data_IF_250623108145
#
_entry.id   IF_250623108145
#
_cell.length_a   1.000
_cell.length_b   1.000
_cell.length_c   1.000
_cell.angle_alpha   90.00
_cell.angle_beta   90.00
_cell.angle_gamma   90.00
#
_symmetry.space_group_name_H-M   'P 1'
#
loop_
_entity.id
_entity.type
_entity.pdbx_description
1 polymer ?
#
# COMPACT_ATOMS: atom_id res chain seq x y z
N UNK A 1 18.47 -47.69 -43.74
CA UNK A 1 18.96 -46.77 -43.45
C UNK A 1 17.97 -45.27 -43.36
N UNK A 2 17.08 -44.91 -44.67
CA UNK A 2 16.36 -44.09 -44.42
C UNK A 2 15.23 -44.38 -43.81
N UNK A 3 14.49 -45.60 -43.25
CA UNK A 3 13.42 -45.11 -42.19
C UNK A 3 13.91 -44.89 -41.05
N UNK A 4 14.76 -45.86 -40.33
CA UNK A 4 15.31 -45.10 -39.12
C UNK A 4 15.36 -43.50 -39.11
N UNK A 5 16.24 -43.07 -39.96
CA UNK A 5 16.27 -41.45 -40.16
C UNK A 5 14.71 -40.71 -40.45
N UNK A 6 13.55 -41.42 -40.79
CA UNK A 6 12.19 -40.83 -40.84
C UNK A 6 11.48 -41.18 -39.69
N UNK A 7 11.83 -41.73 -38.95
CA UNK A 7 11.27 -41.99 -37.55
C UNK A 7 11.91 -41.53 -36.65
N UNK A 8 12.98 -40.93 -36.54
CA UNK A 8 13.99 -39.99 -35.86
C UNK A 8 13.36 -38.17 -35.77
N UNK A 9 13.05 -38.11 -37.02
CA UNK A 9 12.38 -36.90 -37.53
C UNK A 9 10.72 -36.73 -36.76
N UNK A 10 10.24 -37.64 -36.89
CA UNK A 10 8.84 -37.99 -37.07
C UNK A 10 9.00 -37.53 -35.22
N UNK A 11 9.75 -38.39 -34.56
CA UNK A 11 9.48 -38.77 -33.00
C UNK A 11 10.40 -36.72 -32.79
N UNK A 12 11.23 -36.45 -33.68
CA UNK A 12 11.89 -35.00 -32.86
C UNK A 12 10.88 -34.10 -33.37
N UNK A 13 9.45 -34.00 -34.43
CA UNK A 13 8.12 -33.15 -34.65
C UNK A 13 7.38 -33.28 -33.66
N UNK A 14 7.21 -34.65 -33.12
CA UNK A 14 6.20 -34.69 -32.06
C UNK A 14 6.59 -34.13 -30.84
N UNK A 15 7.65 -33.88 -30.54
CA UNK A 15 8.41 -33.81 -28.95
C UNK A 15 8.37 -32.22 -29.15
N UNK A 16 8.95 -31.85 -30.55
CA UNK A 16 9.01 -30.39 -30.48
C UNK A 16 7.15 -29.35 -30.36
N UNK A 17 6.27 -30.53 -31.35
CA UNK A 17 4.83 -30.37 -30.87
C UNK A 17 4.50 -30.13 -29.91
N UNK A 18 4.44 -31.17 -28.82
CA UNK A 18 4.38 -31.37 -27.19
C UNK A 18 4.98 -30.34 -26.91
N UNK A 19 6.03 -29.88 -26.27
CA UNK A 19 6.69 -28.68 -26.01
C UNK A 19 6.50 -27.56 -26.76
N UNK A 20 6.09 -27.40 -27.54
CA UNK A 20 5.42 -26.22 -27.87
C UNK A 20 4.07 -25.85 -27.36
N UNK A 21 3.15 -26.59 -27.34
CA UNK A 21 1.95 -26.43 -26.79
C UNK A 21 2.06 -26.18 -25.17
N UNK A 22 2.95 -27.04 -24.13
CA UNK A 22 3.36 -26.73 -23.29
C UNK A 22 3.48 -26.10 -22.74
N UNK A 23 4.82 -24.94 -23.73
CA UNK A 23 5.15 -23.77 -23.22
C UNK A 23 3.81 -22.69 -23.56
N UNK A 24 2.81 -22.61 -24.59
CA UNK A 24 2.13 -21.83 -24.70
C UNK A 24 0.60 -22.07 -24.02
N UNK A 25 0.68 -23.00 -22.68
CA UNK A 25 0.10 -23.00 -22.03
C UNK A 25 0.52 -22.94 -20.85
N UNK A 26 1.64 -22.74 -20.15
CA UNK A 26 2.80 -21.92 -19.35
C UNK A 26 2.11 -20.62 -19.47
N UNK A 27 2.49 -20.15 -20.64
CA UNK A 27 2.63 -18.27 -20.73
C UNK A 27 1.23 -18.11 -20.66
N UNK A 28 -0.14 -19.18 -20.79
CA UNK A 28 -1.50 -18.50 -20.92
C UNK A 28 -1.39 -18.32 -18.75
N UNK A 29 -1.04 -19.46 -18.43
CA UNK A 29 -1.11 -19.30 -16.71
C UNK A 29 -0.91 -18.60 -16.36
N UNK A 30 0.38 -18.47 -16.30
CA UNK A 30 1.56 -17.25 -15.66
C UNK A 30 0.73 -15.49 -16.05
N UNK A 31 0.03 -15.63 -17.22
CA UNK A 31 -0.60 -14.39 -17.56
C UNK A 31 -1.98 -14.30 -16.80
N UNK A 32 -2.28 -15.46 -16.94
CA UNK A 32 -3.98 -15.45 -15.79
C UNK A 32 -3.33 -15.15 -14.07
N UNK A 33 -2.28 -15.89 -13.43
CA UNK A 33 -2.19 -15.22 -12.60
C UNK A 33 -1.10 -14.31 -11.97
N UNK A 34 -1.21 -13.45 -13.28
CA UNK A 34 -0.87 -12.08 -13.25
C UNK A 34 -2.05 -11.26 -13.22
N UNK A 35 -2.96 -11.15 -13.91
CA UNK A 35 -4.06 -10.57 -14.05
C UNK A 35 -4.90 -10.42 -12.93
N UNK A 36 -5.31 -11.79 -12.34
CA UNK A 36 -5.50 -11.90 -11.23
C UNK A 36 -4.65 -11.14 -9.99
N UNK A 37 -3.75 -10.69 -9.90
CA UNK A 37 -3.06 -10.09 -9.61
C UNK A 37 -3.02 -8.50 -9.76
N UNK A 38 -3.03 -8.48 -10.82
CA UNK A 38 -3.21 -6.89 -11.03
C UNK A 38 -5.00 -6.32 -10.74
N UNK A 39 -5.48 -7.16 -10.67
CA UNK A 39 -6.99 -6.47 -10.60
C UNK A 39 -7.66 -6.68 -8.83
N UNK A 40 -6.44 -7.51 -8.07
CA UNK A 40 -6.46 -7.38 -6.65
C UNK A 40 -5.95 -5.83 -6.06
N UNK A 41 -4.97 -5.54 -6.93
CA UNK A 41 -4.31 -4.53 -6.52
C UNK A 41 -4.98 -3.13 -6.72
N UNK A 42 -5.49 -3.75 -8.77
CA UNK A 42 -6.51 -2.11 -8.57
C UNK A 42 -7.90 -1.99 -8.05
N UNK A 43 -8.69 -2.82 -7.46
CA UNK A 43 -9.42 -2.79 -6.39
C UNK A 43 -8.78 -2.53 -4.99
N UNK A 44 -7.39 -2.12 -4.45
CA UNK A 44 -7.26 -1.99 -3.41
C UNK A 44 -7.09 -0.32 -3.56
N UNK A 45 -6.40 -0.13 -4.75
CA UNK A 45 -6.35 1.47 -5.21
C UNK A 45 -7.34 2.22 -5.35
N UNK A 46 -8.33 1.70 -5.88
CA UNK A 46 -9.93 2.27 -6.13
C UNK A 46 -10.11 2.17 -4.90
N UNK A 47 -10.60 0.80 -3.74
CA UNK A 47 -10.98 1.52 -2.18
C UNK A 47 -9.93 3.03 -1.70
N UNK A 48 -8.84 2.76 -1.67
CA UNK A 48 -7.80 3.82 -1.18
C UNK A 48 -8.35 5.00 -1.89
N UNK A 49 -8.52 5.24 -3.01
CA UNK A 49 -9.02 6.31 -3.50
C UNK A 49 -9.96 6.95 -3.06
N UNK A 50 -11.67 5.61 -3.20
CA UNK A 50 -12.70 6.36 -2.40
C UNK A 50 -12.38 6.78 -0.88
N UNK A 51 -11.52 6.01 -0.37
CA UNK A 51 -11.43 6.19 1.55
C UNK A 51 -10.91 7.81 0.97
N UNK A 52 -9.73 8.62 0.41
CA UNK A 52 -9.42 9.25 0.51
C UNK A 52 -10.49 10.56 -0.18
N UNK A 53 -11.11 10.17 -0.92
CA UNK A 53 -12.47 11.61 -1.38
C UNK A 53 -13.42 11.48 -0.54
N UNK A 54 -13.34 10.45 0.48
CA UNK A 54 -14.67 10.33 1.90
C UNK A 54 -13.97 10.92 2.93
N UNK A 55 -12.97 11.23 3.48
CA UNK A 55 -12.12 11.68 4.00
C UNK A 55 -11.73 13.46 3.92
N UNK A 56 -11.35 13.48 2.69
CA UNK A 56 -11.22 15.19 2.10
C UNK A 56 -12.88 15.81 2.30
N UNK A 57 -13.41 14.87 1.39
CA UNK A 57 -15.04 15.60 1.26
C UNK A 57 -15.42 15.75 2.95
N UNK A 58 -14.99 14.76 3.86
CA UNK A 58 -15.83 14.75 5.11
C UNK A 58 -15.15 15.92 6.15
N UNK A 59 -13.86 15.39 6.02
CA UNK A 59 -12.55 17.18 6.48
C UNK A 59 -13.15 17.97 5.47
N UNK A 60 -13.75 18.25 4.54
CA UNK A 60 -14.09 19.72 3.78
C UNK A 60 -15.01 20.15 5.11
N UNK A 61 -14.23 21.70 5.45
CA UNK A 61 -14.81 22.35 6.37
C UNK A 61 -16.11 23.07 5.96
N UNK A 62 -16.96 23.06 4.90
CA UNK A 62 -17.75 23.52 4.32
C UNK A 62 -18.94 22.18 4.77
N UNK A 63 -18.92 21.12 4.72
CA UNK A 63 -19.30 19.89 5.41
C UNK A 63 -19.59 19.99 6.86
N UNK A 64 -17.99 20.72 7.32
CA UNK A 64 -17.92 20.62 9.20
C UNK A 64 -18.95 21.77 9.48
N UNK A 65 -18.96 22.76 8.54
CA UNK A 65 -19.60 23.92 8.93
C UNK A 65 -21.04 24.15 8.43
N UNK A 66 -21.47 22.98 7.45
CA UNK A 66 -23.17 23.21 7.43
C UNK A 66 -23.38 22.07 8.41
N UNK A 67 -23.05 21.00 8.76
CA UNK A 67 -23.02 20.29 10.18
C UNK A 67 -23.22 21.09 11.25
N UNK A 68 -22.52 21.74 11.52
CA UNK A 68 -22.82 23.15 13.05
C UNK A 68 -22.88 23.94 12.74
N UNK A 69 -23.30 24.26 11.61
CA UNK A 69 -24.73 25.75 11.34
C UNK A 69 -25.69 25.58 11.33
N UNK A 70 -25.98 23.88 11.16
CA UNK A 70 -27.70 23.52 11.49
C UNK A 70 -28.26 22.82 13.14
N UNK A 71 -27.36 23.14 13.71
CA UNK A 71 -27.39 22.78 15.62
C UNK A 71 -27.80 24.56 15.59
N UNK A 72 -29.44 25.04 15.68
CA UNK A 72 -29.27 26.22 15.95
C UNK A 72 -29.14 26.88 17.50
N UNK A 73 -28.74 25.70 18.35
CA UNK A 73 -28.22 25.90 19.87
C UNK A 73 -26.73 25.73 19.53
N UNK A 74 -26.10 25.89 18.54
CA UNK A 74 -24.34 26.01 18.08
C UNK A 74 -23.97 27.48 18.62
N UNK A 75 -23.90 28.18 19.62
CA UNK A 75 -23.55 29.37 19.52
C UNK A 75 -21.53 29.61 19.55
N UNK A 76 -21.23 30.01 18.55
CA UNK A 76 -19.62 30.09 18.97
C UNK A 76 -19.33 30.89 19.63
N UNK A 77 -18.93 30.53 20.55
CA UNK A 77 -18.54 31.66 21.96
C UNK A 77 -17.31 32.82 21.51
N UNK A 78 -17.89 34.16 21.61
CA UNK A 78 -17.58 34.79 21.12
C UNK A 78 -16.60 35.14 21.50
N UNK A 79 -15.45 34.78 22.77
CA UNK A 79 -14.53 34.90 23.26
C UNK A 79 -13.42 33.47 22.84
N UNK A 80 -12.86 33.91 21.80
CA UNK A 80 -11.90 32.99 21.14
C UNK A 80 -10.53 33.40 21.82
N UNK A 81 -10.65 32.84 23.29
CA UNK A 81 -8.96 32.95 24.10
C UNK A 81 -8.70 31.87 23.81
N UNK A 82 -7.57 32.29 22.56
CA UNK A 82 -6.23 31.47 21.96
C UNK A 82 -5.38 31.10 23.32
N UNK A 83 -5.44 30.07 24.00
CA UNK A 83 -4.73 29.69 24.76
C UNK A 83 -3.08 29.21 24.07
N UNK A 84 -2.13 30.02 24.38
CA UNK A 84 -0.83 29.15 23.87
C UNK A 84 -0.43 27.94 25.06
N UNK A 85 -0.97 27.10 24.70
CA UNK A 85 -0.72 25.62 25.34
C UNK A 85 1.33 25.43 25.73
N UNK A 86 1.86 25.95 26.84
CA UNK A 86 3.38 26.27 27.38
C UNK A 86 2.85 24.39 26.92
N UNK A 87 4.47 24.08 25.77
CA UNK A 87 4.63 22.92 26.04
C UNK A 87 5.69 22.55 27.48
N UNK A 88 4.43 21.78 28.09
CA UNK A 88 5.29 20.69 29.24
C UNK A 88 6.48 19.76 28.52
N UNK A 89 7.46 20.37 28.88
CA UNK A 89 8.97 19.55 28.54
C UNK A 89 8.89 18.41 29.43
N UNK A 90 8.21 17.45 28.73
CA UNK A 90 7.81 16.00 29.01
C UNK A 90 8.37 14.94 27.89
N UNK A 91 9.67 15.29 27.99
CA UNK A 91 10.61 14.25 27.03
C UNK A 91 10.39 13.54 25.54
N UNK A 92 10.25 13.86 25.07
CA UNK A 92 10.76 14.10 23.39
C UNK A 92 11.50 14.53 22.60
N UNK A 93 12.40 14.26 21.87
CA UNK A 93 13.30 15.15 20.69
C UNK A 93 12.59 15.44 20.01
N UNK A 94 11.84 17.04 19.47
CA UNK A 94 11.50 17.13 18.03
C UNK A 94 12.74 18.43 18.21
N UNK A 95 13.38 18.03 17.59
CA UNK A 95 14.87 18.36 17.10
C UNK A 95 13.96 19.53 15.79
N UNK A 96 13.84 20.65 15.78
CA UNK A 96 13.70 21.55 14.60
C UNK A 96 14.72 22.15 14.56
N UNK A 97 15.78 21.88 13.71
CA UNK A 97 16.58 22.88 13.13
C UNK A 97 16.69 22.74 11.43
N UNK A 98 16.85 23.98 11.12
CA UNK A 98 16.53 24.30 9.39
C UNK A 98 17.50 23.62 8.41
N UNK A 99 17.34 22.75 7.63
CA UNK A 99 18.36 23.22 6.60
C UNK A 99 18.81 22.03 6.93
N UNK A 100 18.52 20.92 5.50
CA UNK A 100 19.03 20.04 5.10
C UNK A 100 19.09 18.92 4.67
N UNK A 101 19.12 18.39 3.08
CA UNK A 101 18.71 17.35 2.46
C UNK A 101 19.47 16.22 2.76
N UNK A 102 18.25 15.36 2.97
CA UNK A 102 18.66 13.58 3.29
C UNK A 102 17.58 12.89 4.27
N UNK A 103 16.36 13.05 4.13
CA UNK A 103 15.69 11.93 5.04
C UNK A 103 14.89 10.80 4.58
N UNK A 104 15.74 9.78 4.06
CA UNK A 104 14.93 8.68 3.35
C UNK A 104 15.19 7.39 3.73
N UNK A 105 17.26 7.49 3.59
CA UNK A 105 17.54 6.52 4.08
C UNK A 105 17.90 6.26 5.65
N UNK A 106 17.50 7.23 6.76
CA UNK A 106 17.70 7.29 7.73
C UNK A 106 16.32 6.60 8.50
N UNK A 107 15.32 6.37 7.86
CA UNK A 107 13.82 5.90 8.08
C UNK A 107 13.75 4.48 8.46
N UNK A 108 15.00 4.19 6.71
CA UNK A 108 15.06 2.07 7.11
C UNK A 108 15.68 1.59 8.26
N UNK A 109 16.92 2.36 8.66
CA UNK A 109 17.34 1.84 9.97
C UNK A 109 17.02 1.89 11.05
N UNK A 110 15.62 2.52 11.46
CA UNK A 110 14.66 3.17 12.70
C UNK A 110 14.05 1.53 12.90
N UNK A 111 14.03 0.62 12.06
CA UNK A 111 13.13 -0.59 12.51
C UNK A 111 13.76 -1.79 12.33
N UNK A 112 14.25 -1.97 13.53
CA UNK A 112 14.46 -3.31 13.98
C UNK A 112 15.17 -3.15 15.70
N UNK A 113 14.50 -3.08 16.63
CA UNK A 113 14.69 -3.50 17.62
C UNK A 113 13.28 -2.89 18.71
N UNK A 114 12.40 -3.88 19.03
CA UNK A 114 11.51 -3.93 19.62
C UNK A 114 10.75 -5.60 19.64
N UNK A 115 11.06 -6.38 19.72
CA UNK A 115 10.47 -8.06 19.93
C UNK A 115 11.83 -9.04 20.53
N UNK A 116 11.47 -8.44 21.85
CA UNK A 116 12.04 -9.20 22.36
C UNK A 116 11.09 -9.45 24.16
N UNK A 117 9.64 -9.54 24.34
CA UNK A 117 8.97 -9.60 25.30
C UNK A 117 9.95 -11.11 25.86
N UNK A 118 10.44 -11.06 26.65
CA UNK A 118 10.80 -12.47 27.92
C UNK A 118 9.42 -12.31 28.88
N UNK A 119 8.75 -13.95 28.51
CA UNK A 119 7.96 -14.69 29.52
C UNK A 119 8.64 -15.15 30.45
N UNK A 120 8.77 -14.62 31.65
CA UNK A 120 9.64 -15.77 32.69
C UNK A 120 8.45 -15.82 33.49
N UNK A 121 8.33 -17.25 34.29
CA UNK A 121 7.47 -17.83 35.22
C UNK A 121 7.81 -17.16 36.46
N UNK A 122 6.10 -17.14 37.42
CA UNK A 122 6.35 -17.35 38.47
C UNK A 122 5.14 -17.62 39.35
#
# INVERSE_FOLDING_TARGET
>A
MRISRLIVVILLGTVFSVLYVYQQAEIFRLAYEGERKQSAFQELLDKNNVLRYNIEKSASLIRIGNKVSRDDQFQMPDTCRVVKVGSVASGTPAGREEGGVFTLASRIFSIKRQAEAHTIQH
#
